data_IF_748850344370
#
_entry.id   IF_748850344370
#
_cell.length_a   1.000
_cell.length_b   1.000
_cell.length_c   1.000
_cell.angle_alpha   90.00
_cell.angle_beta   90.00
_cell.angle_gamma   90.00
#
_symmetry.space_group_name_H-M   'P 1'
#
loop_
_entity.id
_entity.type
_entity.pdbx_description
1 polymer ?
#
# COMPACT_ATOMS: atom_id res chain seq x y z
N UNK A 1 -13.56 -5.48 -12.84
CA UNK A 1 -13.45 -6.80 -12.17
C UNK A 1 -13.66 -7.31 -11.48
N UNK A 2 -14.58 -8.85 -11.22
CA UNK A 2 -15.27 -8.78 -9.83
C UNK A 2 -14.83 -8.55 -8.89
N UNK A 3 -15.61 -8.86 -7.68
CA UNK A 3 -14.49 -8.16 -6.04
C UNK A 3 -13.74 -9.68 -5.91
N UNK A 4 -14.13 -10.90 -5.86
CA UNK A 4 -13.66 -11.96 -5.50
C UNK A 4 -11.86 -11.98 -6.63
N UNK A 5 -12.07 -11.87 -7.12
CA UNK A 5 -10.78 -11.50 -8.20
C UNK A 5 -9.59 -10.51 -7.51
N UNK A 6 -10.40 -9.19 -7.18
CA UNK A 6 -9.86 -8.02 -6.79
C UNK A 6 -9.40 -8.88 -5.66
N UNK A 7 -10.00 -9.24 -4.24
CA UNK A 7 -9.82 -9.92 -2.91
C UNK A 7 -8.67 -10.36 -3.23
N UNK A 8 -8.15 -11.55 -3.97
CA UNK A 8 -7.86 -12.64 -4.42
C UNK A 8 -6.36 -12.16 -4.56
N UNK A 9 -6.54 -11.04 -5.89
CA UNK A 9 -5.22 -10.19 -6.46
C UNK A 9 -4.32 -9.40 -5.31
N UNK A 10 -5.18 -9.05 -4.57
CA UNK A 10 -4.88 -8.28 -3.16
C UNK A 10 -4.11 -8.97 -2.51
N UNK A 11 -4.79 -10.33 -1.92
CA UNK A 11 -4.26 -11.46 -1.21
C UNK A 11 -2.74 -12.21 -1.76
N UNK A 12 -3.00 -12.01 -2.57
CA UNK A 12 -1.26 -13.08 -4.03
C UNK A 12 -0.74 -11.59 -3.54
N UNK A 13 -0.36 -10.15 -3.71
CA UNK A 13 0.00 -8.98 -3.84
C UNK A 13 0.55 -8.97 -2.40
N UNK A 14 -0.04 -9.37 -1.36
CA UNK A 14 0.36 -9.22 -0.23
C UNK A 14 1.24 -10.10 0.35
N UNK A 15 0.79 -11.86 0.20
CA UNK A 15 1.67 -13.11 0.10
C UNK A 15 3.07 -12.57 -0.92
N UNK A 16 3.50 -12.26 -2.03
CA UNK A 16 4.32 -11.69 -2.64
C UNK A 16 5.03 -10.73 -1.71
N UNK A 17 4.56 -9.69 -0.89
CA UNK A 17 5.56 -8.77 0.08
C UNK A 17 6.04 -9.81 1.13
N UNK A 18 4.98 -10.78 1.51
CA UNK A 18 6.08 -11.84 3.01
C UNK A 18 6.46 -12.92 2.64
N UNK A 19 6.75 -13.19 1.17
CA UNK A 19 7.81 -13.89 0.68
C UNK A 19 9.03 -12.72 0.04
N UNK A 20 8.76 -12.06 -0.05
CA UNK A 20 10.16 -11.19 -0.21
C UNK A 20 10.42 -10.28 1.06
N UNK A 21 9.64 -10.17 2.08
CA UNK A 21 10.22 -9.97 3.20
C UNK A 21 11.03 -10.92 4.16
N UNK A 22 10.78 -12.20 4.18
CA UNK A 22 11.49 -13.20 4.17
C UNK A 22 12.82 -13.73 3.45
N UNK A 23 13.04 -13.52 2.07
CA UNK A 23 13.66 -13.64 1.60
C UNK A 23 14.76 -12.49 1.34
N UNK A 24 14.97 -11.38 2.25
CA UNK A 24 15.62 -10.28 2.75
C UNK A 24 15.47 -8.76 2.50
N UNK A 25 16.15 -7.98 2.19
CA UNK A 25 16.16 -6.43 1.80
C UNK A 25 15.98 -6.12 0.70
N UNK A 26 16.73 -6.91 -0.67
CA UNK A 26 16.80 -6.62 -1.66
C UNK A 26 15.50 -7.03 -2.97
N UNK A 27 14.80 -8.31 -2.50
CA UNK A 27 13.33 -8.91 -2.79
C UNK A 27 12.31 -7.97 -2.35
N UNK A 28 12.71 -7.61 -1.08
CA UNK A 28 11.46 -6.97 -0.60
C UNK A 28 11.28 -5.07 -1.05
N UNK A 29 12.26 -4.88 -1.27
CA UNK A 29 13.02 -3.62 -2.06
C UNK A 29 12.25 -3.61 -3.36
N UNK A 30 12.23 -4.62 -4.43
CA UNK A 30 12.13 -5.06 -5.51
C UNK A 30 10.55 -4.86 -5.67
N UNK A 31 9.86 -5.86 -4.76
CA UNK A 31 8.27 -5.88 -4.70
C UNK A 31 8.05 -4.88 -4.90
N UNK A 32 8.80 -3.57 -3.53
CA UNK A 32 7.74 -2.76 -3.33
C UNK A 32 7.89 -1.55 -4.44
N UNK A 33 8.90 -2.02 -4.97
CA UNK A 33 9.29 -1.01 -6.61
C UNK A 33 8.45 -1.24 -7.19
N UNK A 34 7.86 -2.85 -7.78
CA UNK A 34 7.03 -3.09 -8.37
C UNK A 34 5.58 -2.83 -8.10
N UNK A 35 5.16 -2.88 -6.92
CA UNK A 35 3.93 -2.07 -6.41
C UNK A 35 3.54 -1.42 -6.58
N UNK A 36 4.79 0.20 -6.49
CA UNK A 36 4.17 1.71 -6.76
C UNK A 36 3.97 1.58 -8.17
N UNK A 37 4.72 1.09 -9.36
CA UNK A 37 4.83 0.96 -10.80
C UNK A 37 3.50 0.35 -10.75
N UNK A 38 2.92 -0.68 -10.69
CA UNK A 38 1.53 -1.04 -10.77
C UNK A 38 0.68 -0.17 -10.15
N UNK A 39 0.77 0.20 -9.02
CA UNK A 39 -0.46 1.44 -8.33
C UNK A 39 -0.04 2.31 -9.51
N UNK A 40 1.02 3.34 -9.94
CA UNK A 40 1.16 4.36 -10.72
C UNK A 40 0.87 4.23 -12.17
N UNK A 41 0.51 2.60 -12.80
CA UNK A 41 -0.16 2.66 -14.22
C UNK A 41 -1.85 2.40 -13.99
N UNK A 42 -2.13 2.39 -12.89
CA UNK A 42 -3.89 2.63 -12.62
C UNK A 42 -3.95 3.15 -12.28
N UNK A 43 -3.58 4.01 -11.37
CA UNK A 43 -4.00 5.61 -10.53
C UNK A 43 -4.28 6.49 -10.99
N UNK A 44 -4.48 6.97 -12.50
CA UNK A 44 -4.81 8.25 -13.20
C UNK A 44 -6.48 7.49 -13.74
N UNK A 45 -6.54 6.53 -14.35
CA UNK A 45 -7.63 5.95 -14.90
C UNK A 45 -8.28 5.78 -13.54
N UNK A 46 -7.84 4.99 -12.36
CA UNK A 46 -8.63 5.21 -11.29
C UNK A 46 -9.33 6.74 -10.50
N UNK A 47 -8.99 7.60 -10.30
CA UNK A 47 -9.03 8.90 -10.07
C UNK A 47 -9.60 9.74 -11.22
N UNK A 48 -9.77 9.24 -12.73
CA UNK A 48 -9.96 9.87 -13.61
C UNK A 48 -9.56 11.10 -14.21
N UNK A 49 -7.83 11.04 -14.25
CA UNK A 49 -7.26 12.44 -13.93
C UNK A 49 -6.98 12.66 -15.84
N UNK A 50 -7.24 13.84 -16.36
CA UNK A 50 -7.18 14.00 -17.35
C UNK A 50 -5.77 13.75 -18.26
N UNK A 51 -4.68 13.89 -17.88
CA UNK A 51 -3.70 13.73 -18.42
C UNK A 51 -2.86 12.77 -17.64
N UNK A 52 -3.47 11.23 -17.85
CA UNK A 52 -2.86 9.75 -17.68
C UNK A 52 -1.49 9.65 -17.53
N UNK A 53 -0.68 9.86 -18.72
CA UNK A 53 0.72 9.58 -19.10
C UNK A 53 1.48 10.18 -18.22
N UNK A 54 1.28 12.21 -18.15
CA UNK A 54 2.17 12.59 -17.31
C UNK A 54 1.97 12.00 -15.43
N UNK A 55 0.77 11.87 -15.04
CA UNK A 55 0.33 11.46 -13.84
C UNK A 55 0.38 10.41 -13.00
N UNK A 56 0.96 9.32 -14.19
CA UNK A 56 1.57 7.91 -13.81
C UNK A 56 2.41 7.90 -13.62
N UNK A 57 3.70 8.46 -14.35
CA UNK A 57 5.16 8.86 -14.60
C UNK A 57 5.24 9.65 -13.25
N UNK A 58 4.72 10.61 -12.62
CA UNK A 58 5.16 11.81 -11.32
C UNK A 58 4.62 10.40 -10.30
N UNK A 59 3.65 9.80 -10.26
CA UNK A 59 3.18 8.69 -9.41
C UNK A 59 4.22 7.72 -9.15
N UNK A 60 4.56 6.74 -10.06
CA UNK A 60 5.93 5.90 -10.44
C UNK A 60 7.46 6.60 -9.81
N UNK A 61 7.43 8.29 -10.29
CA UNK A 61 8.97 8.32 -9.69
C UNK A 61 8.92 8.47 -8.39
N UNK A 62 7.87 9.14 -7.78
CA UNK A 62 7.71 9.15 -6.23
C UNK A 62 7.57 7.81 -5.20
N UNK A 63 6.99 6.69 -5.92
CA UNK A 63 7.01 5.88 -5.16
C UNK A 63 8.31 4.87 -5.38
N UNK A 64 8.75 5.01 -6.61
CA UNK A 64 9.96 4.13 -6.63
C UNK A 64 11.00 5.02 -6.10
N UNK A 65 11.17 6.10 -6.41
CA UNK A 65 12.25 7.42 -5.55
C UNK A 65 12.01 6.95 -3.90
N UNK A 66 10.87 6.83 -3.45
CA UNK A 66 10.90 6.88 -1.59
C UNK A 66 11.40 5.34 -1.45
N UNK A 67 11.05 4.35 -2.24
CA UNK A 67 11.71 2.80 -2.11
C UNK A 67 13.12 2.76 -2.47
N UNK A 68 13.72 3.39 -3.36
CA UNK A 68 14.96 3.54 -3.49
C UNK A 68 15.77 4.39 -2.58
N UNK A 69 15.18 5.70 -1.82
CA UNK A 69 15.56 6.68 -0.55
C UNK A 69 15.86 5.69 0.77
N UNK A 70 14.89 4.62 1.23
CA UNK A 70 14.85 4.12 2.13
C UNK A 70 15.86 2.50 1.79
N UNK A 71 15.91 2.47 0.79
CA UNK A 71 16.73 1.22 0.43
C UNK A 71 18.18 1.52 0.53
N UNK A 72 18.74 2.91 0.14
CA UNK A 72 20.04 3.21 0.20
C UNK A 72 20.43 3.98 1.61
N UNK A 73 18.97 4.13 2.23
CA UNK A 73 19.65 4.35 3.67
C UNK A 73 20.16 3.88 4.60
N UNK A 74 21.34 4.13 5.01
CA UNK A 74 22.62 3.44 5.58
C UNK A 74 21.78 3.37 7.28
N UNK A 75 21.67 4.84 8.01
CA UNK A 75 21.17 5.03 8.87
C UNK A 75 20.10 5.26 9.81
N UNK A 76 19.66 4.69 10.57
CA UNK A 76 18.59 5.07 11.21
C UNK A 76 18.01 6.17 11.33
N UNK A 77 17.16 7.38 11.22
CA UNK A 77 15.74 6.72 11.04
C UNK A 77 15.41 6.47 9.44
N UNK A 78 15.05 5.19 8.93
CA UNK A 78 15.23 4.84 7.40
C UNK A 78 13.91 6.23 6.32
N UNK A 79 12.91 6.61 7.09
CA UNK A 79 12.29 6.88 6.75
C UNK A 79 11.99 8.68 6.52
N UNK A 80 13.34 9.18 7.03
CA UNK A 80 14.27 10.43 7.63
C UNK A 80 14.01 11.59 5.73
N UNK A 81 14.30 10.75 4.90
CA UNK A 81 14.71 11.49 3.67
C UNK A 81 12.78 11.14 2.38
N UNK A 82 12.10 10.66 3.48
CA UNK A 82 10.69 10.13 2.82
C UNK A 82 9.96 11.90 2.24
N UNK A 83 10.17 12.56 3.34
CA UNK A 83 9.48 13.99 2.88
C UNK A 83 10.29 14.80 2.08
N UNK A 84 11.36 14.76 1.59
CA UNK A 84 12.11 15.08 0.68
C UNK A 84 11.66 14.51 -0.92
N UNK A 85 11.66 13.01 -1.20
CA UNK A 85 11.30 12.79 -2.09
C UNK A 85 9.57 13.00 -2.57
N UNK A 86 8.93 13.06 -1.63
CA UNK A 86 7.57 13.69 -1.72
C UNK A 86 7.30 14.95 -1.76
N UNK A 87 8.31 16.04 -1.28
CA UNK A 87 7.87 16.91 -1.80
C UNK A 87 8.57 17.10 -3.27
N UNK A 88 9.65 16.96 -3.42
CA UNK A 88 10.06 16.58 -4.98
C UNK A 88 9.04 15.88 -6.02
N UNK A 89 8.02 15.13 -5.68
CA UNK A 89 7.51 14.61 -6.23
C UNK A 89 5.84 15.68 -6.32
N UNK A 90 5.63 16.23 -5.48
CA UNK A 90 5.30 17.56 -5.58
C UNK A 90 5.34 18.43 -6.87
N UNK A 91 6.32 18.85 -6.51
CA UNK A 91 7.23 19.89 -7.56
C UNK A 91 6.89 18.83 -8.95
N UNK A 92 7.57 17.29 -9.09
CA UNK A 92 7.25 16.87 -10.69
C UNK A 92 5.43 17.26 -11.10
N UNK A 93 4.51 17.20 -10.30
CA UNK A 93 2.94 17.45 -10.01
C UNK A 93 3.18 18.70 -11.24
N UNK A 94 3.41 19.57 -10.00
CA UNK A 94 3.34 21.18 -11.25
C UNK A 94 3.91 20.92 -12.68
N UNK A 95 5.20 20.51 -12.55
CA UNK A 95 5.76 20.39 -13.91
C UNK A 95 5.06 19.46 -14.59
N UNK A 96 4.75 18.71 -14.62
CA UNK A 96 3.59 17.82 -15.19
C UNK A 96 2.35 18.76 -16.08
N UNK A 97 2.03 19.49 -14.87
CA UNK A 97 0.57 20.72 -15.14
C UNK A 97 1.41 21.76 -16.28
N UNK A 98 2.88 22.20 -16.45
CA UNK A 98 3.29 22.90 -16.89
C UNK A 98 3.55 22.42 -18.76
N UNK A 99 3.56 20.82 -18.78
CA UNK A 99 3.98 20.45 -19.87
C UNK A 99 2.81 19.85 -20.44
N UNK A 100 1.28 19.93 -20.29
CA UNK A 100 0.47 20.17 -20.16
C UNK A 100 -0.20 20.88 -21.66
N UNK A 101 -0.38 20.51 -22.93
CA UNK A 101 -1.34 20.96 -23.94
C UNK A 101 -2.81 21.18 -24.05
N UNK A 102 -3.44 20.65 -23.54
CA UNK A 102 -5.05 20.57 -23.16
C UNK A 102 -5.66 21.60 -23.00
N UNK A 103 -5.43 22.67 -22.90
CA UNK A 103 -5.96 24.07 -22.45
C UNK A 103 -6.44 24.13 -20.96
N UNK A 104 -5.57 23.19 -19.97
CA UNK A 104 -5.01 23.18 -18.82
C UNK A 104 -6.63 23.01 -17.96
N UNK A 105 -7.76 22.40 -18.44
CA UNK A 105 -8.90 22.27 -17.82
C UNK A 105 -8.53 21.09 -16.44
N UNK A 106 -9.64 21.81 -15.16
CA UNK A 106 -9.16 20.27 -14.49
C UNK A 106 -8.44 20.48 -13.66
N UNK A 107 -7.08 21.74 -13.37
CA UNK A 107 -5.81 21.56 -12.79
C UNK A 107 -5.92 21.14 -11.78
N UNK A 108 -6.86 21.59 -10.74
CA UNK A 108 -7.02 21.40 -9.18
C UNK A 108 -6.91 19.76 -8.66
N UNK A 109 -7.77 19.19 -10.10
CA UNK A 109 -8.14 17.81 -10.04
C UNK A 109 -7.08 17.38 -10.36
N UNK A 110 -6.60 17.65 -11.48
CA UNK A 110 -4.81 17.05 -11.92
C UNK A 110 -4.25 16.76 -10.86
N UNK A 111 -3.71 17.94 -10.22
CA UNK A 111 -2.74 18.39 -9.40
C UNK A 111 -3.43 17.50 -8.34
N UNK A 112 -4.05 17.48 -7.74
CA UNK A 112 -4.65 16.34 -6.10
C UNK A 112 -4.67 15.35 -6.78
N UNK A 113 -5.25 14.82 -7.49
CA UNK A 113 -4.93 13.68 -7.84
C UNK A 113 -3.85 13.13 -7.96
N UNK A 114 -2.67 13.85 -8.77
CA UNK A 114 -1.62 12.92 -8.76
C UNK A 114 -0.87 13.11 -7.13
N UNK A 115 -1.07 14.01 -6.65
CA UNK A 115 -0.29 14.22 -5.38
C UNK A 115 -0.79 13.30 -4.34
N UNK A 116 -2.27 12.84 -4.29
CA UNK A 116 -2.76 11.86 -3.62
C UNK A 116 -2.14 10.61 -3.99
N UNK A 117 -2.36 10.26 -5.38
CA UNK A 117 -1.68 8.89 -6.29
C UNK A 117 0.29 8.65 -5.50
N UNK A 118 0.95 9.63 -5.48
CA UNK A 118 2.03 9.81 -5.07
C UNK A 118 2.37 9.64 -3.70
N UNK A 119 1.36 9.88 -2.87
CA UNK A 119 1.32 10.10 -1.20
C UNK A 119 1.07 8.44 -1.23
N UNK A 120 -0.13 7.87 -1.66
CA UNK A 120 -0.37 6.16 -1.44
C UNK A 120 0.58 5.55 -2.31
N UNK A 121 1.42 6.06 -2.99
CA UNK A 121 2.78 5.43 -3.85
C UNK A 121 3.82 5.34 -3.01
N UNK A 122 4.25 6.34 -2.27
CA UNK A 122 5.23 6.19 -1.42
C UNK A 122 4.70 5.39 0.06
N UNK A 123 4.04 5.54 0.15
CA UNK A 123 3.52 4.46 1.11
C UNK A 123 4.09 3.36 1.52
N UNK A 124 4.23 3.11 0.41
CA UNK A 124 4.72 1.36 -0.02
C UNK A 124 6.53 1.08 0.40
N UNK A 125 7.28 2.20 0.97
CA UNK A 125 8.38 2.55 1.20
C UNK A 125 8.56 1.51 2.80
N UNK A 126 6.99 1.92 3.70
CA UNK A 126 7.04 2.06 4.76
C UNK A 126 7.40 -0.24 5.00
N UNK A 127 7.19 -0.53 4.08
CA UNK A 127 7.51 -2.03 3.99
C UNK A 127 9.08 -2.33 3.73
N UNK A 128 9.65 -1.88 2.93
CA UNK A 128 11.19 -1.49 3.10
C UNK A 128 12.08 -1.22 4.36
N UNK A 129 11.59 -0.09 4.68
CA UNK A 129 11.72 0.81 5.93
C UNK A 129 11.81 -0.37 7.45
N UNK A 130 10.68 -1.31 7.76
CA UNK A 130 10.02 -2.09 8.48
C UNK A 130 11.30 -3.46 8.53
N UNK A 131 11.13 -3.97 7.13
CA UNK A 131 11.87 -5.45 6.73
C UNK A 131 13.57 -4.72 6.82
N UNK A 132 13.68 -3.71 6.71
CA UNK A 132 15.53 -2.82 7.43
C UNK A 132 15.64 -2.68 8.78
N UNK A 133 14.74 -2.85 9.52
CA UNK A 133 15.14 -2.47 11.00
C UNK A 133 15.06 -4.12 11.53
N UNK A 134 16.66 -4.28 12.81
CA UNK A 134 16.52 -5.39 13.39
C UNK A 134 15.31 -6.18 13.75
N UNK A 135 15.13 -7.52 13.69
CA UNK A 135 13.92 -7.62 13.93
C UNK A 135 12.33 -7.78 13.48
N UNK A 136 12.64 -6.76 11.89
CA UNK A 136 11.51 -6.63 11.46
C UNK A 136 11.19 -7.30 10.13
N UNK A 137 11.58 -8.37 10.08
CA UNK A 137 11.32 -9.54 8.46
C UNK A 137 9.95 -10.14 9.37
N UNK A 138 9.20 -11.23 10.64
CA UNK A 138 8.58 -11.20 11.34
C UNK A 138 7.14 -10.12 11.03
N UNK A 139 7.57 -8.93 11.10
CA UNK A 139 6.89 -7.92 11.11
C UNK A 139 6.37 -7.30 10.21
N UNK A 140 6.84 -7.65 8.67
CA UNK A 140 6.57 -7.75 7.43
C UNK A 140 5.97 -8.80 7.41
N UNK A 141 6.17 -9.89 7.54
CA UNK A 141 5.45 -11.48 7.09
C UNK A 141 3.89 -11.27 8.00
N UNK A 142 3.98 -11.04 9.28
CA UNK A 142 2.54 -11.08 9.97
C UNK A 142 1.50 -9.70 9.37
N UNK A 143 2.24 -8.74 9.14
CA UNK A 143 1.41 -7.56 8.75
C UNK A 143 0.94 -7.94 7.20
N UNK A 144 1.99 -8.69 5.91
CA UNK A 144 1.45 -9.19 4.72
C UNK A 144 -0.18 -10.20 4.95
N UNK A 145 0.41 -11.11 6.08
CA UNK A 145 -0.58 -11.91 6.30
C UNK A 145 -1.89 -11.93 6.81
N UNK A 146 -1.76 -10.78 7.48
CA UNK A 146 -2.97 -10.25 7.75
C UNK A 146 -3.84 -9.43 6.92
N UNK A 147 -3.31 -8.58 6.13
CA UNK A 147 -3.45 -8.18 4.78
C UNK A 147 -4.11 -8.81 3.79
N UNK A 148 -3.71 -10.36 3.85
CA UNK A 148 -4.08 -11.30 2.57
C UNK A 148 -4.92 -12.03 3.29
N UNK A 149 -5.19 -12.26 4.58
CA UNK A 149 -6.57 -12.56 5.48
C UNK A 149 -7.56 -11.84 5.03
N UNK A 150 -7.23 -10.67 5.83
CA UNK A 150 -8.53 -9.79 5.42
C UNK A 150 -9.04 -9.36 4.32
N UNK A 151 -8.20 -9.44 2.97
CA UNK A 151 -8.55 -9.39 1.66
C UNK A 151 -9.44 -10.38 1.07
N UNK A 152 -9.21 -11.61 1.84
CA UNK A 152 -10.09 -13.17 1.22
C UNK A 152 -11.53 -12.64 2.09
N UNK A 153 -11.28 -12.08 3.36
CA UNK A 153 -12.50 -12.12 3.82
C UNK A 153 -13.93 -11.39 3.50
N UNK A 154 -13.36 -9.81 3.35
CA UNK A 154 -14.24 -9.21 1.97
C UNK A 154 -14.44 -9.76 0.99
N UNK A 155 -14.14 -10.79 0.43
CA UNK A 155 -14.82 -11.68 -0.26
C UNK A 155 -16.37 -12.26 -0.45
N UNK A 156 -16.23 -12.04 0.76
CA UNK A 156 -17.54 -12.86 1.86
C UNK A 156 -18.69 -11.52 1.46
N UNK A 157 -19.81 -12.16 0.77
CA UNK A 157 -20.43 -11.31 0.15
C UNK A 157 -21.66 -10.82 1.76
N UNK A 158 -21.29 -10.41 2.97
CA UNK A 158 -21.80 -9.95 3.88
C UNK A 158 -22.60 -8.87 4.25
N UNK A 159 -23.33 -8.20 5.06
CA UNK A 159 -23.27 -7.11 5.56
C UNK A 159 -22.20 -5.84 5.77
N UNK A 160 -22.38 -5.00 5.27
CA UNK A 160 -21.48 -3.89 5.45
C UNK A 160 -20.72 -4.10 6.86
N UNK A 161 -21.49 -3.88 7.66
CA UNK A 161 -21.15 -3.40 9.20
C UNK A 161 -20.50 -5.08 9.74
N UNK A 162 -21.12 -5.80 9.25
CA UNK A 162 -20.92 -7.47 9.81
C UNK A 162 -19.40 -7.66 8.92
N UNK A 163 -19.44 -7.69 7.71
CA UNK A 163 -17.97 -7.93 6.63
C UNK A 163 -16.66 -6.96 7.55
N UNK A 164 -17.11 -5.77 8.00
CA UNK A 164 -16.09 -4.62 8.32
C UNK A 164 -15.17 -5.48 9.49
N UNK A 165 -16.68 -5.92 10.44
CA UNK A 165 -16.01 -6.60 11.79
C UNK A 165 -15.15 -7.75 11.38
N UNK A 166 -15.95 -8.39 10.37
CA UNK A 166 -15.58 -10.19 10.41
C UNK A 166 -13.82 -9.95 9.43
N UNK A 167 -13.88 -8.63 8.91
CA UNK A 167 -12.57 -8.46 8.12
C UNK A 167 -11.35 -7.52 9.05
N UNK A 168 -12.14 -7.19 10.24
CA UNK A 168 -11.07 -6.55 11.03
C UNK A 168 -10.58 -8.10 11.95
N UNK A 169 -11.57 -8.77 12.56
CA UNK A 169 -11.32 -9.98 13.07
C UNK A 169 -10.67 -11.03 13.07
N UNK A 170 -10.15 -11.40 11.26
CA UNK A 170 -9.89 -12.47 10.92
C UNK A 170 -8.87 -11.63 10.63
N UNK A 171 -8.45 -10.57 10.37
CA UNK A 171 -7.27 -9.85 9.96
C UNK A 171 -6.22 -10.35 11.54
N UNK A 172 -6.97 -9.93 13.04
CA UNK A 172 -6.56 -9.60 14.14
C UNK A 172 -6.09 -11.13 14.41
N UNK A 173 -6.67 -12.57 14.39
CA UNK A 173 -6.85 -12.74 14.69
C UNK A 173 -5.37 -13.84 13.74
N UNK A 174 -5.23 -14.00 12.41
CA UNK A 174 -4.24 -13.91 11.54
C UNK A 174 -3.31 -12.81 12.40
N UNK A 175 -2.95 -12.08 12.75
CA UNK A 175 -2.04 -11.18 13.37
C UNK A 175 -1.78 -11.80 14.73
N UNK A 176 -2.29 -12.22 15.51
CA UNK A 176 -2.12 -12.80 16.52
C UNK A 176 -1.66 -14.25 16.31
N UNK A 177 -2.19 -15.18 16.00
CA UNK A 177 -1.38 -16.65 15.22
C UNK A 177 0.16 -16.09 14.68
N UNK A 178 0.67 -14.65 14.00
CA UNK A 178 1.71 -14.55 13.33
C UNK A 178 2.30 -14.48 14.64
N UNK A 179 1.89 -14.11 16.28
CA UNK A 179 2.82 -13.55 16.98
C UNK A 179 2.93 -15.12 17.98
N UNK A 180 2.19 -15.74 17.60
CA UNK A 180 2.37 -17.58 18.33
C UNK A 180 3.38 -18.09 18.12
N UNK A 181 3.15 -17.93 16.36
CA UNK A 181 4.15 -18.70 15.33
C UNK A 181 5.52 -18.03 15.53
N UNK A 182 5.83 -16.77 15.81
CA UNK A 182 6.95 -16.20 15.15
C UNK A 182 7.46 -15.69 16.62
N UNK A 183 8.51 -16.42 17.52
CA UNK A 183 8.57 -16.04 19.26
C UNK A 183 9.37 -14.38 18.91
N UNK A 184 9.33 -13.98 18.09
CA UNK A 184 10.02 -12.56 17.85
C UNK A 184 8.84 -11.67 17.85
N UNK A 185 7.47 -11.76 18.24
CA UNK A 185 6.26 -11.18 17.95
C UNK A 185 5.62 -11.51 19.41
N UNK A 186 5.08 -10.40 20.16
CA UNK A 186 4.13 -10.92 21.21
C UNK A 186 3.02 -11.14 21.08
N UNK A 187 2.15 -12.05 20.98
CA UNK A 187 0.77 -12.21 20.38
C UNK A 187 -0.08 -11.13 20.14
N UNK A 188 0.08 -10.60 21.54
CA UNK A 188 -1.08 -9.23 21.75
C UNK A 188 -0.88 -8.06 20.47
N UNK A 189 0.38 -7.51 20.70
CA UNK A 189 0.98 -6.87 19.78
C UNK A 189 0.90 -7.21 18.06
N UNK A 190 0.97 -8.68 17.72
CA UNK A 190 0.36 -9.21 16.17
C UNK A 190 -1.14 -8.94 16.07
N UNK A 191 -1.87 -9.48 16.96
CA UNK A 191 -3.45 -9.23 17.36
C UNK A 191 -3.99 -7.81 16.88
N UNK A 192 -3.30 -6.70 17.45
CA UNK A 192 -2.99 -5.13 17.44
C UNK A 192 -2.90 -4.80 15.61
N UNK A 193 -1.26 -5.24 15.32
CA UNK A 193 -1.01 -4.80 14.29
C UNK A 193 -1.96 -5.47 13.32
N UNK A 194 -2.88 -6.78 12.83
CA UNK A 194 -3.73 -6.79 12.39
C UNK A 194 -5.09 -6.46 12.52
N UNK A 195 -4.93 -6.24 13.36
CA UNK A 195 -6.64 -5.31 13.44
C UNK A 195 -6.35 -4.26 13.13
N UNK A 196 -5.46 -3.38 12.95
CA UNK A 196 -5.01 -2.22 12.35
C UNK A 196 -5.03 -2.27 10.55
N UNK A 197 -4.57 -3.30 10.41
CA UNK A 197 -4.51 -4.13 8.64
C UNK A 197 -6.11 -4.14 8.63
N UNK A 198 -6.93 -4.97 9.21
CA UNK A 198 -8.42 -4.86 8.65
C UNK A 198 -8.94 -3.87 8.85
N UNK A 199 -8.80 -3.03 9.75
CA UNK A 199 -9.83 -1.95 9.64
C UNK A 199 -9.51 -1.21 8.66
N UNK A 200 -8.01 -0.71 8.04
CA UNK A 200 -7.55 -0.39 6.73
C UNK A 200 -8.13 -1.25 5.70
N UNK A 201 -8.28 -2.75 5.88
CA UNK A 201 -8.52 -3.05 4.50
C UNK A 201 -10.50 -3.32 4.44
N UNK A 202 -11.03 -3.06 5.40
CA UNK A 202 -12.53 -3.21 5.63
C UNK A 202 -12.88 -1.64 4.79
N UNK A 203 -12.17 -0.55 4.88
CA UNK A 203 -11.86 0.80 5.03
C UNK A 203 -12.21 1.30 3.23
N UNK A 204 -11.20 0.78 3.21
CA UNK A 204 -10.50 0.50 1.37
C UNK A 204 -11.54 0.04 0.64
N UNK A 205 -11.94 -1.25 1.17
CA UNK A 205 -13.20 -2.10 0.88
C UNK A 205 -14.70 -0.97 0.59
N UNK A 206 -15.00 -1.00 1.73
CA UNK A 206 -16.16 0.20 1.42
C UNK A 206 -16.15 1.42 0.59
N UNK A 207 -14.89 1.81 0.58
CA UNK A 207 -14.66 3.04 0.06
C UNK A 207 -14.67 2.95 -1.53
N UNK A 208 -14.31 1.74 -2.05
CA UNK A 208 -14.11 0.97 -3.53
C UNK A 208 -15.32 0.49 -4.01
N UNK A 209 -16.19 0.08 -2.99
CA UNK A 209 -17.49 -0.84 -3.35
C UNK A 209 -18.23 -0.55 -4.53
N UNK A 210 -18.66 1.01 -4.41
CA UNK A 210 -19.36 1.53 -4.77
C UNK A 210 -18.40 2.12 -6.18
N UNK A 211 -17.70 1.98 -6.57
CA UNK A 211 -16.87 2.52 -8.21
C UNK A 211 -17.64 1.51 -9.27
N UNK A 212 -18.12 1.79 -10.08
CA UNK A 212 -18.55 1.25 -11.47
C UNK A 212 -17.01 1.59 -11.84
N UNK A 213 -15.99 2.52 -12.14
CA UNK A 213 -14.99 2.52 -12.91
C UNK A 213 -13.69 0.90 -12.81
N UNK A 214 -13.93 0.23 -11.81
CA UNK A 214 -13.73 -0.83 -11.55
C UNK A 214 -13.86 -1.83 -12.12
N UNK A 215 -14.96 -1.90 -13.08
CA UNK A 215 -15.05 -3.13 -13.95
C UNK A 215 -14.64 -2.72 -15.55
N UNK A 216 -13.22 -1.50 -15.16
CA UNK A 216 -12.13 -1.39 -16.28
C UNK A 216 -10.48 -1.92 -15.95
N UNK A 217 -10.00 -2.91 -16.84
CA UNK A 217 -8.82 -3.10 -16.31
C UNK A 217 -7.48 -2.22 -15.58
N UNK A 218 -8.03 -0.71 -15.90
CA UNK A 218 -6.60 -0.04 -15.44
C UNK A 218 -6.95 0.23 -13.94
N UNK A 219 -8.47 0.99 -13.12
CA UNK A 219 -8.73 1.12 -12.65
C UNK A 219 -8.13 0.10 -11.35
N UNK A 220 -9.07 -0.89 -11.67
CA UNK A 220 -8.36 -2.53 -11.08
C UNK A 220 -7.41 -2.66 -10.03
N UNK A 221 -6.33 -2.17 -11.62
CA UNK A 221 -5.17 -2.48 -11.12
C UNK A 221 -4.55 -1.79 -9.89
N UNK A 222 -5.34 -0.74 -10.04
CA UNK A 222 -4.83 0.78 -8.54
C UNK A 222 -5.55 0.23 -7.72
N UNK A 223 -7.00 -0.13 -7.71
CA UNK A 223 -7.17 -0.82 -6.59
C UNK A 223 -6.68 -1.90 -6.25
N UNK A 224 -6.25 -2.74 -6.76
CA UNK A 224 -5.85 -3.85 -5.83
C UNK A 224 -4.61 -3.99 -5.42
N UNK A 225 -3.74 -3.03 -5.69
CA UNK A 225 -1.87 -2.71 -5.20
C UNK A 225 -2.43 -1.71 -4.46
N UNK A 226 -3.08 -0.47 -4.39
CA UNK A 226 -3.67 0.34 -3.13
C UNK A 226 -3.27 -0.21 -1.24
N UNK A 227 -4.20 -1.16 -1.06
CA UNK A 227 -4.50 -1.81 0.09
C UNK A 227 -2.58 -2.37 0.73
N UNK A 228 -2.26 -2.79 -0.56
CA UNK A 228 -0.81 -3.39 -0.16
C UNK A 228 -0.05 -1.92 -0.45
N UNK A 229 0.24 -1.23 -1.05
CA UNK A 229 1.15 -0.02 -0.93
C UNK A 229 0.97 0.40 0.52
N UNK A 230 -0.82 1.49 0.89
CA UNK A 230 -0.67 1.77 2.53
C UNK A 230 -0.67 1.11 3.48
N UNK A 231 -0.34 -0.49 3.25
CA UNK A 231 -0.29 -1.22 4.58
C UNK A 231 1.08 -1.17 4.51
N UNK A 232 1.82 -0.85 3.86
CA UNK A 232 3.14 -0.61 4.34
C UNK A 232 3.73 0.34 5.25
N UNK A 233 2.90 1.57 5.28
CA UNK A 233 3.59 2.60 6.19
C UNK A 233 2.71 2.22 7.62
N UNK A 234 1.83 1.69 7.34
CA UNK A 234 0.47 1.03 8.81
C UNK A 234 1.78 0.27 9.39
N UNK A 235 1.93 -0.38 8.60
CA UNK A 235 3.23 -1.79 9.58
C UNK A 235 4.15 -1.50 9.89
N UNK A 236 4.74 -0.28 8.71
CA UNK A 236 5.99 0.56 10.05
C UNK A 236 5.68 1.05 11.25
N UNK A 237 5.14 2.19 11.11
CA UNK A 237 4.22 2.74 12.26
C UNK A 237 4.16 1.83 13.15
N UNK A 238 3.02 0.83 13.20
CA UNK A 238 2.50 -0.42 14.64
C UNK A 238 3.52 -0.78 14.87
N UNK A 239 4.17 -1.32 13.67
CA UNK A 239 5.69 -2.22 14.15
C UNK A 239 6.22 -1.57 15.12
N UNK A 240 6.85 -0.33 15.22
CA UNK A 240 7.72 0.46 15.64
C UNK A 240 7.12 0.86 17.28
N UNK A 241 5.70 1.27 17.18
CA UNK A 241 5.25 1.85 18.28
C UNK A 241 5.27 0.47 19.17
N UNK A 242 4.50 -0.75 18.39
CA UNK A 242 4.21 -1.88 19.61
C UNK A 242 5.54 -2.89 19.93
N UNK A 243 6.59 -3.13 19.22
CA UNK A 243 7.98 -3.98 19.43
C UNK A 243 9.19 -3.03 19.26
N UNK A 244 9.44 -1.69 19.41
CA UNK A 244 10.45 -0.78 19.46
C UNK A 244 11.15 -0.60 18.35
#
# INVERSE_FOLDING_TARGET
MQLATRAVVTAVLAAAVAVAGYLGGLPLSATAAVLAILLALGWPALAGLPFKPGSATVVALGGVGAVAVVHLTVTQPYLRDLPVVFAAAILLAFLNELLRRDGRTRLVESVSGTVAGTLVAVAVAGWVAIGRTPGGEPIVVVGALALAVGSVVVALHLRPWVGALATAGAAAAAGALGGVLLPAIDPLAGALLGLSVGVLVATLHALFDQLPSLQKRWPSLAAVTLPVTVTGILVYVVGRVLVG
#
